data_IF_583768224181
#
_entry.id   IF_583768224181
#
_cell.length_a   1.000
_cell.length_b   1.000
_cell.length_c   1.000
_cell.angle_alpha   90.00
_cell.angle_beta   90.00
_cell.angle_gamma   90.00
#
_symmetry.space_group_name_H-M   'P 1'
#
loop_
_entity.id
_entity.type
_entity.pdbx_description
1 polymer ?
#
# COMPACT_ATOMS: atom_id res chain seq x y z
N UNK A 1 1.72 -5.75 16.34
CA UNK A 1 1.59 -3.96 17.12
C UNK A 1 1.92 -2.99 16.43
N UNK A 2 1.20 -1.65 16.46
CA UNK A 2 1.20 -0.53 15.59
C UNK A 2 2.67 0.33 15.85
N UNK A 3 3.14 0.78 14.81
CA UNK A 3 4.81 1.38 14.93
C UNK A 3 4.20 2.25 15.82
N UNK A 4 5.14 2.78 16.84
CA UNK A 4 5.67 3.81 17.98
C UNK A 4 5.56 5.20 17.07
N UNK A 5 4.55 5.80 18.14
CA UNK A 5 3.92 7.33 17.67
C UNK A 5 3.15 7.12 16.52
N UNK A 6 2.58 5.99 15.96
CA UNK A 6 1.07 6.34 14.94
C UNK A 6 0.00 7.23 15.45
N UNK A 7 -0.26 7.05 16.52
CA UNK A 7 -1.50 7.71 17.30
C UNK A 7 -1.23 9.51 17.19
N UNK A 8 0.11 9.40 17.82
CA UNK A 8 0.25 11.24 16.62
C UNK A 8 -0.52 11.79 15.42
N UNK A 9 0.44 10.73 14.42
CA UNK A 9 0.47 10.89 13.29
C UNK A 9 -1.42 10.39 12.76
N UNK A 10 -1.88 9.70 13.68
CA UNK A 10 -3.61 9.51 12.85
C UNK A 10 -4.13 11.01 13.52
N UNK A 11 -3.87 11.31 15.04
CA UNK A 11 -4.62 12.66 15.28
C UNK A 11 -4.26 13.70 14.37
N UNK A 12 -2.79 14.01 14.07
CA UNK A 12 -2.42 14.75 12.46
C UNK A 12 -3.05 14.83 11.54
N UNK A 13 -3.38 13.77 11.06
CA UNK A 13 -4.35 12.90 9.76
C UNK A 13 -5.80 13.58 10.02
N UNK A 14 -6.06 13.01 11.33
CA UNK A 14 -7.62 13.49 11.41
C UNK A 14 -8.48 14.87 11.33
N UNK A 15 -7.74 15.81 11.94
CA UNK A 15 -7.14 17.19 11.83
C UNK A 15 -7.25 17.19 10.23
N UNK A 16 -6.15 17.33 9.74
CA UNK A 16 -5.65 18.03 8.28
C UNK A 16 -7.24 17.54 7.31
N UNK A 17 -7.64 16.23 7.52
CA UNK A 17 -8.95 15.69 6.68
C UNK A 17 -10.28 16.38 6.72
N UNK A 18 -10.18 16.33 8.55
CA UNK A 18 -11.64 16.46 8.74
C UNK A 18 -12.12 14.81 8.81
N UNK A 19 -11.47 14.03 9.35
CA UNK A 19 -12.00 12.37 9.33
C UNK A 19 -11.84 12.22 10.78
N UNK A 20 -13.32 11.42 11.25
CA UNK A 20 -13.75 11.08 12.66
C UNK A 20 -13.56 9.88 12.49
N UNK A 21 -12.44 9.59 13.66
CA UNK A 21 -12.39 8.20 14.62
C UNK A 21 -13.38 7.54 14.79
N UNK A 22 -14.56 8.04 15.17
CA UNK A 22 -16.00 7.00 15.29
C UNK A 22 -15.79 6.40 14.22
N UNK A 23 -15.99 7.25 13.05
CA UNK A 23 -16.70 6.17 11.45
C UNK A 23 -15.32 5.32 11.36
N UNK A 24 -14.56 5.78 11.50
CA UNK A 24 -12.68 4.45 11.44
C UNK A 24 -13.16 3.00 12.33
N UNK A 25 -13.54 4.00 13.73
CA UNK A 25 -13.90 2.51 14.50
C UNK A 25 -14.93 1.42 14.20
N UNK A 26 -16.10 2.10 13.61
CA UNK A 26 -17.33 1.76 13.00
C UNK A 26 -17.00 0.64 11.71
N UNK A 27 -16.60 0.97 10.83
CA UNK A 27 -15.58 0.68 9.66
C UNK A 27 -14.72 -1.03 10.21
N UNK A 28 -14.28 -0.50 11.18
CA UNK A 28 -13.00 -1.37 11.15
C UNK A 28 -14.04 -2.67 12.08
N UNK A 29 -14.51 -2.49 13.27
CA UNK A 29 -15.74 -3.52 12.96
C UNK A 29 -16.91 -4.41 11.99
N UNK A 30 -17.02 -3.52 11.27
CA UNK A 30 -17.90 -4.04 10.20
C UNK A 30 -16.59 -5.12 9.63
N UNK A 31 -15.47 -4.30 8.69
CA UNK A 31 -14.78 -5.51 8.20
C UNK A 31 -14.22 -6.81 9.39
N UNK A 32 -14.35 -6.76 10.32
CA UNK A 32 -13.53 -7.66 11.51
C UNK A 32 -14.73 -8.52 11.92
N UNK A 33 -16.32 -8.68 11.54
CA UNK A 33 -17.03 -9.14 11.07
C UNK A 33 -17.23 -10.08 9.56
N UNK A 34 -16.46 -9.19 9.00
CA UNK A 34 -16.63 -9.85 7.31
C UNK A 34 -15.23 -10.79 7.33
N UNK A 35 -14.33 -10.63 7.44
CA UNK A 35 -13.34 -11.69 7.63
C UNK A 35 -13.12 -12.79 8.13
N UNK A 36 -12.81 -14.11 7.32
CA UNK A 36 -12.91 -15.25 7.34
C UNK A 36 -11.93 -15.51 8.69
N UNK A 37 -12.28 -16.73 9.36
CA UNK A 37 -11.10 -16.83 10.59
C UNK A 37 -10.33 -16.99 10.56
N UNK A 38 -9.32 -17.42 9.29
CA UNK A 38 -8.32 -17.53 9.52
C UNK A 38 -7.31 -16.50 8.17
N UNK A 39 -6.96 -15.54 8.59
CA UNK A 39 -6.03 -14.34 8.16
C UNK A 39 -4.46 -14.89 7.38
N UNK A 40 -4.17 -14.38 6.81
CA UNK A 40 -3.13 -14.63 5.44
C UNK A 40 -1.54 -13.76 5.98
N UNK A 41 -1.45 -13.74 7.57
CA UNK A 41 -0.28 -13.27 8.22
C UNK A 41 0.90 -14.16 7.99
N UNK A 42 0.64 -15.20 7.93
CA UNK A 42 2.28 -16.06 7.63
C UNK A 42 2.54 -16.01 6.59
N UNK A 43 1.98 -15.90 5.79
CA UNK A 43 1.84 -15.95 4.07
C UNK A 43 2.48 -14.59 3.43
N UNK A 44 1.87 -13.43 4.16
CA UNK A 44 2.45 -12.33 4.47
C UNK A 44 3.66 -11.97 4.84
N UNK A 45 4.28 -12.54 5.86
CA UNK A 45 5.70 -12.51 6.49
C UNK A 45 6.56 -13.16 5.68
N UNK A 46 6.10 -14.18 4.93
CA UNK A 46 7.11 -15.37 4.10
C UNK A 46 7.32 -14.79 2.97
N UNK A 47 6.37 -14.18 2.17
CA UNK A 47 6.63 -13.17 1.04
C UNK A 47 7.47 -12.15 1.46
N UNK A 48 7.61 -11.19 2.90
CA UNK A 48 7.92 -10.46 3.07
C UNK A 48 9.77 -10.25 3.84
N UNK A 49 9.53 -10.94 4.91
CA UNK A 49 10.66 -11.30 5.70
C UNK A 49 11.84 -11.09 5.42
N UNK A 50 12.90 -10.41 5.66
CA UNK A 50 14.59 -10.87 4.99
C UNK A 50 14.38 -10.21 3.64
N UNK A 51 13.49 -10.57 2.28
CA UNK A 51 13.80 -10.26 1.39
C UNK A 51 13.49 -8.86 0.69
N UNK A 52 13.78 -8.94 -0.70
CA UNK A 52 14.00 -7.23 -1.39
C UNK A 52 11.86 -7.55 -1.58
N UNK A 53 11.82 -5.95 -1.81
CA UNK A 53 10.15 -6.41 -2.23
C UNK A 53 9.45 -5.35 -3.04
N UNK A 54 9.25 -5.31 -4.25
CA UNK A 54 8.64 -3.93 -5.24
C UNK A 54 7.50 -3.47 -4.27
N UNK A 55 7.89 -2.28 -3.96
CA UNK A 55 6.24 -1.55 -3.64
C UNK A 55 5.81 -0.90 -5.06
N UNK A 56 4.49 -0.88 -5.06
CA UNK A 56 4.57 -0.72 -6.39
C UNK A 56 3.21 0.76 -6.70
N UNK A 57 3.00 1.97 -6.76
CA UNK A 57 2.44 3.13 -7.19
C UNK A 57 1.52 3.35 -8.13
N UNK A 58 0.51 3.96 -8.10
CA UNK A 58 -0.42 4.54 -9.45
C UNK A 58 -0.04 5.81 -9.98
N UNK A 59 1.46 6.02 -9.83
CA UNK A 59 1.90 7.54 -10.23
C UNK A 59 2.14 7.29 -11.57
N UNK A 60 2.36 8.79 -12.33
CA UNK A 60 2.86 8.79 -14.07
C UNK A 60 4.26 8.24 -14.07
N UNK A 61 5.28 8.05 -13.34
CA UNK A 61 6.45 6.91 -13.83
C UNK A 61 6.35 5.20 -13.63
N UNK A 62 5.15 4.90 -13.05
CA UNK A 62 4.48 3.14 -13.41
C UNK A 62 4.57 2.92 -14.70
N UNK A 63 4.28 3.27 -15.78
CA UNK A 63 4.05 2.99 -17.26
C UNK A 63 5.51 2.67 -17.51
N UNK A 64 6.70 3.30 -17.02
CA UNK A 64 8.51 2.96 -17.31
C UNK A 64 8.93 2.37 -16.31
N UNK A 65 8.42 1.40 -15.56
CA UNK A 65 8.76 0.61 -14.56
C UNK A 65 8.50 -0.95 -15.00
N UNK A 66 7.46 -1.11 -15.95
CA UNK A 66 6.81 -2.62 -16.14
C UNK A 66 7.71 -3.25 -16.69
N UNK A 67 8.60 -3.04 -17.30
CA UNK A 67 9.76 -3.80 -17.93
C UNK A 67 10.41 -4.52 -17.09
N UNK A 68 11.11 -3.67 -15.58
CA UNK A 68 11.81 -4.16 -14.80
C UNK A 68 10.59 -5.04 -13.47
N UNK A 69 9.50 -4.91 -13.57
CA UNK A 69 8.42 -5.69 -13.40
C UNK A 69 8.34 -7.46 -13.67
N UNK A 70 8.55 -7.28 -15.17
CA UNK A 70 8.75 -8.41 -16.13
C UNK A 70 9.95 -9.18 -15.74
N UNK A 71 10.99 -8.09 -15.90
CA UNK A 71 12.75 -9.03 -15.57
C UNK A 71 12.87 -9.56 -14.10
N UNK A 72 11.77 -8.99 -12.99
CA UNK A 72 12.01 -9.52 -11.65
C UNK A 72 10.71 -9.91 -11.36
N UNK A 73 10.44 -10.97 -11.97
CA UNK A 73 9.21 -11.84 -11.78
C UNK A 73 8.89 -12.19 -10.64
N UNK A 74 10.20 -12.97 -9.92
CA UNK A 74 10.49 -13.72 -8.25
C UNK A 74 10.21 -12.46 -7.40
N UNK A 75 10.63 -11.28 -7.38
CA UNK A 75 10.55 -10.57 -6.39
C UNK A 75 9.09 -10.13 -6.26
N UNK A 76 8.68 -10.06 -4.59
CA UNK A 76 7.45 -9.75 -4.21
C UNK A 76 6.81 -8.11 -4.46
N UNK A 77 6.17 -8.28 -5.11
CA UNK A 77 5.09 -7.24 -5.88
C UNK A 77 3.84 -7.03 -4.80
N UNK A 78 4.37 -5.49 -3.65
CA UNK A 78 3.41 -5.29 -2.91
C UNK A 78 2.86 -4.26 -4.04
N UNK A 79 1.44 -4.06 -4.24
CA UNK A 79 0.42 -2.82 -5.54
C UNK A 79 -0.39 -2.42 -4.89
N UNK A 80 -0.09 -1.33 -4.46
CA UNK A 80 -1.18 0.00 -4.19
C UNK A 80 -2.47 -0.48 -5.01
N UNK A 81 -3.64 -0.30 -4.35
CA UNK A 81 -4.79 -0.04 -4.94
C UNK A 81 -4.83 0.41 -6.77
N UNK A 82 -4.71 2.06 -7.21
CA UNK A 82 -4.99 2.33 -8.50
C UNK A 82 -4.00 1.58 -9.32
N UNK A 83 -2.77 1.11 -8.73
CA UNK A 83 -1.69 0.40 -9.96
C UNK A 83 -2.09 -1.26 -10.12
N UNK A 84 -2.88 -1.68 -9.40
CA UNK A 84 -3.23 -3.05 -10.05
C UNK A 84 -3.69 -3.02 -11.28
N UNK A 85 -4.72 -2.08 -11.66
CA UNK A 85 -5.38 -2.17 -13.14
C UNK A 85 -3.91 -2.62 -14.08
N UNK A 86 -2.67 -1.68 -13.97
CA UNK A 86 -1.58 -1.69 -14.50
C UNK A 86 -0.74 -2.89 -15.08
N UNK A 87 -0.77 -3.58 -13.82
CA UNK A 87 -0.02 -4.56 -13.26
C UNK A 87 -0.69 -5.92 -13.96
N UNK A 88 -1.95 -5.71 -14.34
CA UNK A 88 -3.03 -6.93 -14.38
C UNK A 88 -2.96 -7.07 -16.14
N UNK A 89 -3.24 -5.69 -16.55
CA UNK A 89 -2.94 -5.28 -18.07
C UNK A 89 -1.87 -5.88 -18.16
N UNK A 90 -0.70 -5.50 -18.25
CA UNK A 90 0.88 -5.91 -18.94
C UNK A 90 0.75 -7.60 -18.16
N UNK A 91 -0.05 -8.49 -17.87
CA UNK A 91 0.61 -9.46 -17.93
C UNK A 91 1.00 -9.97 -16.57
N UNK A 92 1.34 -9.08 -15.69
CA UNK A 92 1.89 -9.54 -14.25
C UNK A 92 0.64 -9.96 -13.36
N UNK A 93 1.31 -10.31 -12.32
CA UNK A 93 0.62 -10.96 -11.38
C UNK A 93 1.03 -10.12 -10.00
N UNK A 94 0.38 -9.41 -9.02
CA UNK A 94 0.44 -9.33 -7.72
C UNK A 94 0.56 -10.28 -6.10
N UNK A 95 1.45 -9.74 -5.93
CA UNK A 95 1.46 -11.22 -4.50
C UNK A 95 0.90 -10.45 -3.36
N UNK A 96 0.62 -9.34 -3.13
CA UNK A 96 0.24 -8.74 -2.36
C UNK A 96 -1.01 -7.22 -2.86
N UNK A 97 -2.22 -7.11 -2.60
CA UNK A 97 -2.75 -5.43 -3.31
C UNK A 97 -2.84 -4.92 -1.91
N UNK A 98 -2.73 -3.76 -1.24
CA UNK A 98 -3.56 -2.78 -0.75
C UNK A 98 -4.31 -1.66 -1.11
N UNK A 99 -5.30 -2.25 -0.85
CA UNK A 99 -6.47 -1.38 -1.19
C UNK A 99 -7.90 -1.00 0.16
N UNK A 100 -8.25 0.31 -0.12
CA UNK A 100 -9.30 0.87 0.33
C UNK A 100 -11.00 0.53 -0.37
N UNK A 101 -10.70 -0.05 -1.36
CA UNK A 101 -11.67 -0.70 -2.45
C UNK A 101 -12.48 0.55 -2.79
N UNK A 102 -11.54 1.02 -3.50
CA UNK A 102 -12.03 2.43 -4.45
C UNK A 102 -10.97 2.30 -5.94
N UNK A 103 -10.56 1.41 -5.97
CA UNK A 103 -10.00 1.76 -7.03
C UNK A 103 -10.43 0.56 -8.69
N UNK A 104 -9.84 -0.39 -9.39
CA UNK A 104 -10.56 -0.65 -10.75
C UNK A 104 -11.30 -2.04 -9.71
N UNK A 105 -12.52 -1.98 -9.56
CA UNK A 105 -13.08 -2.80 -9.25
C UNK A 105 -13.12 -4.67 -9.96
N UNK A 106 -13.26 -4.17 -11.36
CA UNK A 106 -12.94 -5.28 -11.95
C UNK A 106 -11.75 -6.10 -11.90
N UNK A 107 -10.58 -5.19 -11.34
CA UNK A 107 -8.98 -5.58 -11.16
C UNK A 107 -9.04 -6.14 -10.13
N UNK A 108 -9.34 -5.57 -9.03
CA UNK A 108 -9.24 -5.83 -7.43
C UNK A 108 -9.81 -7.23 -7.45
N UNK A 109 -11.64 -7.62 -8.42
CA UNK A 109 -11.94 -8.67 -8.09
C UNK A 109 -10.79 -10.18 -8.77
N UNK A 110 -9.96 -9.53 -9.81
CA UNK A 110 -9.42 -10.71 -10.63
C UNK A 110 -8.40 -10.81 -9.73
N UNK A 111 -7.40 -9.59 -9.43
CA UNK A 111 -6.38 -10.49 -8.46
C UNK A 111 -6.85 -11.18 -7.14
N UNK A 112 -8.42 -10.72 -6.49
CA UNK A 112 -8.46 -11.00 -5.04
C UNK A 112 -9.47 -12.38 -5.40
N UNK A 113 -9.26 -13.32 -6.30
CA UNK A 113 -9.47 -14.98 -6.85
C UNK A 113 -8.49 -15.55 -6.79
N UNK A 114 -7.86 -15.11 -7.37
CA UNK A 114 -6.22 -15.45 -7.20
C UNK A 114 -5.65 -15.95 -5.74
N UNK A 115 -4.42 -16.53 -5.89
CA UNK A 115 -3.40 -16.23 -4.70
C UNK A 115 -2.79 -15.38 -3.64
N UNK A 116 -2.91 -13.93 -4.91
CA UNK A 116 -3.15 -12.36 -4.01
C UNK A 116 -3.39 -12.28 -2.71
N UNK A 117 -3.02 -12.29 -1.97
CA UNK A 117 -2.86 -11.51 -0.63
C UNK A 117 -3.46 -10.27 -0.99
N UNK A 118 -5.29 -9.67 -0.28
CA UNK A 118 -5.44 -8.71 -0.21
C UNK A 118 -5.73 -7.85 0.90
N UNK A 119 -5.10 -6.75 1.03
CA UNK A 119 -4.85 -5.93 2.35
C UNK A 119 -5.93 -4.93 2.50
N UNK A 120 -6.80 -5.26 3.30
CA UNK A 120 -7.88 -4.11 2.81
C UNK A 120 -7.90 -3.39 3.85
N UNK A 121 -8.20 -2.01 3.80
CA UNK A 121 -8.34 -1.07 4.65
C UNK A 121 -9.35 -0.82 4.99
N UNK A 122 -10.05 -0.19 6.33
CA UNK A 122 -11.06 0.25 6.65
C UNK A 122 -11.00 1.50 7.10
N UNK A 123 -12.06 2.54 6.65
CA UNK A 123 -12.02 4.05 7.63
C UNK A 123 -13.57 4.38 7.00
N UNK A 124 -13.68 5.60 7.51
CA UNK A 124 -15.35 6.16 7.71
C UNK A 124 -15.87 6.29 5.87
N UNK A 125 -14.73 6.90 5.19
CA UNK A 125 -15.71 6.61 3.65
C UNK A 125 -15.63 5.85 2.92
N UNK A 126 -14.95 4.08 3.14
CA UNK A 126 -15.54 3.24 2.45
C UNK A 126 -16.28 2.55 2.87
N UNK A 127 -17.04 2.46 4.12
CA UNK A 127 -18.02 1.71 4.74
C UNK A 127 -18.67 0.57 4.08
N UNK A 128 -19.17 1.01 3.19
CA UNK A 128 -20.37 0.85 2.02
C UNK A 128 -19.71 -0.46 1.16
N UNK A 129 -18.86 0.24 1.00
CA UNK A 129 -17.53 -0.84 -0.21
C UNK A 129 -17.50 -2.19 0.64
N UNK A 130 -17.04 -2.23 2.31
CA UNK A 130 -16.29 -2.79 3.12
C UNK A 130 -16.81 -4.29 2.49
N UNK A 131 -18.18 -4.76 2.47
CA UNK A 131 -18.60 -6.14 1.61
C UNK A 131 -17.93 -6.90 0.92
N UNK A 132 -16.76 -5.98 -0.29
CA UNK A 132 -16.47 -6.41 -0.84
C UNK A 132 -15.46 -7.59 -1.01
N UNK A 133 -15.20 -7.75 0.42
CA UNK A 133 -13.83 -8.60 1.17
C UNK A 133 -14.63 -9.91 0.64
N UNK A 134 -15.80 -10.44 0.60
CA UNK A 134 -16.78 -11.73 0.44
C UNK A 134 -15.95 -12.17 -0.72
N UNK A 135 -15.54 -11.33 -1.78
CA UNK A 135 -15.57 -11.77 -2.89
C UNK A 135 -13.76 -12.33 -2.94
N UNK A 136 -13.03 -12.04 -1.83
CA UNK A 136 -11.49 -12.42 -1.98
C UNK A 136 -11.08 -13.81 -1.47
N UNK A 137 -10.26 -14.47 -2.11
CA UNK A 137 -9.96 -16.03 -1.29
C UNK A 137 -9.02 -15.91 -0.16
N UNK A 138 -7.92 -14.61 -0.46
CA UNK A 138 -6.96 -14.73 1.06
C UNK A 138 -7.11 -13.20 1.29
N UNK A 139 -7.66 -12.15 2.43
CA UNK A 139 -7.87 -11.43 2.93
C UNK A 139 -8.02 -10.89 4.14
N UNK A 140 -6.70 -10.24 4.53
CA UNK A 140 -6.68 -9.56 5.69
C UNK A 140 -7.03 -8.09 6.01
N UNK A 141 -7.37 -7.34 6.86
CA UNK A 141 -8.22 -6.58 7.15
C UNK A 141 -7.24 -5.21 8.22
N UNK A 142 -6.92 -4.34 7.50
CA UNK A 142 -6.15 -2.94 8.40
C UNK A 142 -7.00 -2.18 8.42
N UNK A 143 -6.56 -0.98 9.61
CA UNK A 143 -7.44 0.14 10.18
C UNK A 143 -6.07 1.13 10.65
N UNK A 144 -6.66 2.72 10.13
CA UNK A 144 -5.74 3.73 10.81
C UNK A 144 -5.92 3.98 12.47
N UNK A 145 -7.09 3.43 13.04
CA UNK A 145 -7.58 3.02 14.36
C UNK A 145 -6.62 2.28 14.96
N UNK A 146 -7.24 1.96 16.38
CA UNK A 146 -6.88 0.91 17.47
C UNK A 146 -7.07 -0.07 16.78
N UNK A 147 -6.58 -1.55 16.89
CA UNK A 147 -6.35 -2.56 15.72
C UNK A 147 -8.03 -3.52 17.20
N UNK A 148 -8.23 -4.10 15.76
CA UNK A 148 -9.22 -4.91 16.56
C UNK A 148 -9.64 -6.60 15.87
N UNK A 149 -9.23 -7.71 16.74
CA UNK A 149 -9.37 -9.01 16.40
C UNK A 149 -8.51 -9.49 15.13
N UNK A 150 -9.19 -9.52 14.16
CA UNK A 150 -8.56 -9.86 12.80
C UNK A 150 -8.26 -9.08 12.14
N UNK A 151 -8.75 -7.72 12.17
CA UNK A 151 -7.92 -6.35 11.74
C UNK A 151 -6.91 -5.55 12.63
N UNK A 152 -6.04 -5.72 11.90
CA UNK A 152 -4.52 -5.18 11.91
C UNK A 152 -4.66 -3.38 12.05
N UNK A 153 -3.22 -2.84 12.33
CA UNK A 153 -2.87 -1.22 12.26
C UNK A 153 -1.61 -1.68 11.49
N UNK A 154 -1.12 -1.34 10.62
CA UNK A 154 0.47 -1.32 10.50
C UNK A 154 1.13 0.11 9.95
N UNK A 155 0.10 0.82 10.23
CA UNK A 155 0.29 2.65 9.97
C UNK A 155 0.29 2.68 8.96
N UNK A 156 0.73 3.93 7.72
CA UNK A 156 -0.03 4.19 6.83
C UNK A 156 -0.97 5.17 6.78
N UNK A 157 -1.42 5.58 5.43
CA UNK A 157 -2.60 6.88 5.15
C UNK A 157 -3.19 6.42 3.59
N UNK A 158 -2.16 6.12 3.32
CA UNK A 158 -2.81 6.43 1.31
C UNK A 158 -2.28 4.51 1.28
N UNK A 159 -2.88 4.15 0.31
CA UNK A 159 -2.53 2.70 -0.37
C UNK A 159 -0.96 2.73 -0.46
N UNK A 160 -0.46 3.74 -1.12
CA UNK A 160 1.09 3.58 -1.72
C UNK A 160 1.82 3.27 -0.41
N UNK A 161 1.63 4.75 0.57
CA UNK A 161 2.40 4.45 1.92
C UNK A 161 2.12 3.16 2.76
N UNK A 162 0.68 3.08 2.66
CA UNK A 162 0.52 1.71 3.34
C UNK A 162 1.40 0.23 2.80
N UNK A 163 1.52 0.41 1.41
CA UNK A 163 2.28 -0.54 1.19
C UNK A 163 3.85 -0.46 1.76
N UNK A 164 4.73 0.29 1.80
CA UNK A 164 5.97 0.32 2.25
C UNK A 164 5.68 0.46 4.42
N UNK A 165 4.81 0.53 4.85
CA UNK A 165 4.41 0.64 6.07
C UNK A 165 4.35 -1.43 6.37
N UNK A 166 3.53 -1.52 5.74
CA UNK A 166 3.71 -3.27 5.61
C UNK A 166 5.13 -3.83 5.03
N UNK A 167 5.50 -3.50 4.28
CA UNK A 167 7.12 -3.78 3.92
C UNK A 167 7.80 -3.46 5.23
N UNK A 168 7.62 -2.82 5.57
CA UNK A 168 8.97 -2.54 6.66
C UNK A 168 8.58 -3.55 8.45
N UNK A 169 7.01 -3.29 7.88
CA UNK A 169 6.67 -3.75 9.59
C UNK A 169 7.06 -5.48 9.26
N UNK A 170 6.79 -6.22 8.43
CA UNK A 170 7.63 -7.30 8.24
C UNK A 170 8.48 -7.98 7.63
N UNK A 171 9.53 -6.45 8.10
CA UNK A 171 11.32 -6.40 8.27
C UNK A 171 12.14 -7.04 6.53
N UNK A 172 11.35 -6.43 5.26
CA UNK A 172 11.57 -6.51 4.22
C UNK A 172 13.05 -6.03 4.36
N UNK A 173 14.09 -6.69 3.84
CA UNK A 173 15.88 -6.48 3.95
C UNK A 173 15.53 -5.06 2.98
N UNK A 174 15.48 -4.97 1.67
CA UNK A 174 15.01 -3.70 1.11
C UNK A 174 13.50 -3.39 0.47
N UNK A 175 13.20 -2.28 0.40
CA UNK A 175 12.23 -1.82 0.15
C UNK A 175 11.93 -0.90 -1.05
N UNK A 176 11.83 -0.76 -2.28
CA UNK A 176 12.09 -0.51 -3.61
C UNK A 176 10.85 0.27 -3.97
N UNK A 177 10.92 1.68 -4.51
CA UNK A 177 8.96 2.24 -4.64
C UNK A 177 9.43 2.28 -5.98
N UNK A 178 8.80 1.93 -7.12
CA UNK A 178 8.05 2.16 -8.19
C UNK A 178 6.91 2.74 -8.46
N UNK A 179 6.37 3.74 -9.29
CA UNK A 179 5.12 4.21 -9.78
C UNK A 179 5.28 4.84 -8.46
N UNK A 180 5.65 5.68 -7.32
CA UNK A 180 5.53 6.60 -6.51
C UNK A 180 6.09 7.84 -6.38
N UNK A 181 4.96 8.21 -7.22
CA UNK A 181 5.10 9.72 -7.57
C UNK A 181 5.16 11.10 -6.60
N UNK A 182 5.74 11.97 -5.87
CA UNK A 182 4.94 12.38 -5.10
C UNK A 182 4.67 14.21 -5.29
N UNK A 183 4.43 14.46 -6.98
CA UNK A 183 4.48 15.20 -7.56
C UNK A 183 2.93 15.80 -8.12
N UNK A 184 2.71 17.25 -8.74
CA UNK A 184 1.17 17.09 -8.90
C UNK A 184 0.43 16.97 -9.81
N UNK A 185 1.61 15.51 -10.72
CA UNK A 185 1.09 14.96 -11.70
C UNK A 185 0.57 13.68 -11.43
N UNK A 186 -0.84 13.03 -11.89
CA UNK A 186 -2.02 12.56 -10.94
C UNK A 186 -1.51 11.33 -12.80
N UNK A 187 -1.10 10.06 -12.37
CA UNK A 187 -0.91 9.05 -12.50
C UNK A 187 -2.26 8.33 -13.47
N UNK A 188 -2.51 7.79 -14.98
CA UNK A 188 -3.39 7.68 -15.78
C UNK A 188 -3.93 6.54 -14.89
N UNK A 189 -3.54 5.58 -14.28
CA UNK A 189 -4.07 4.11 -13.81
C UNK A 189 -4.30 4.67 -12.29
N UNK A 190 -3.91 6.00 -11.57
CA UNK A 190 -4.81 6.74 -10.43
C UNK A 190 -6.44 6.95 -10.77
N UNK A 191 -7.03 7.16 -9.64
CA UNK A 191 -8.80 7.03 -10.15
C UNK A 191 -9.07 8.07 -11.45
N UNK A 192 -9.91 7.32 -12.45
CA UNK A 192 -10.34 8.00 -13.74
C UNK A 192 -10.91 9.56 -13.02
N UNK A 193 -11.83 9.84 -12.34
CA UNK A 193 -12.06 11.02 -12.00
C UNK A 193 -11.42 11.41 -10.42
N UNK A 194 -10.74 12.34 -10.68
CA UNK A 194 -10.30 13.23 -8.99
C UNK A 194 -11.69 14.29 -9.14
N UNK A 195 -12.11 13.89 -8.15
CA UNK A 195 -13.41 14.71 -8.28
C UNK A 195 -12.79 16.09 -7.17
N UNK A 196 -11.72 15.88 -6.58
CA UNK A 196 -11.01 17.24 -6.13
C UNK A 196 -9.63 16.94 -5.83
N UNK A 197 -8.61 17.69 -6.61
CA UNK A 197 -7.18 17.41 -7.35
C UNK A 197 -6.30 18.14 -6.59
N UNK A 198 -6.99 18.76 -5.03
CA UNK A 198 -6.27 19.59 -4.34
C UNK A 198 -6.15 18.68 -3.25
N UNK A 199 -6.84 18.17 -2.86
CA UNK A 199 -7.27 16.75 -1.66
C UNK A 199 -6.01 15.84 -2.09
N UNK A 200 -6.51 15.50 -3.08
CA UNK A 200 -5.57 14.68 -3.73
C UNK A 200 -4.03 14.65 -3.57
N UNK A 201 -3.56 16.02 -4.18
CA UNK A 201 -2.17 16.55 -3.89
C UNK A 201 -1.90 16.47 -2.27
N UNK A 202 -2.62 17.01 -1.44
CA UNK A 202 -2.69 17.12 -0.03
C UNK A 202 -2.16 15.92 0.75
N UNK A 203 -3.02 15.15 0.20
CA UNK A 203 -2.90 13.02 0.35
C UNK A 203 -1.34 12.85 -0.15
N UNK A 204 -1.05 12.96 -1.15
CA UNK A 204 0.29 12.49 -1.60
C UNK A 204 1.48 13.60 -1.12
N UNK A 205 1.09 14.52 -0.39
CA UNK A 205 1.98 15.43 0.29
C UNK A 205 2.25 14.44 1.88
N UNK A 206 1.14 14.17 2.45
CA UNK A 206 0.79 13.69 3.69
C UNK A 206 1.60 12.24 3.66
N UNK A 207 1.35 11.42 2.71
CA UNK A 207 1.71 10.03 2.38
C UNK A 207 3.62 10.33 2.46
N UNK A 208 3.91 11.13 1.30
CA UNK A 208 5.49 11.71 1.55
C UNK A 208 6.07 11.88 3.14
N UNK A 209 5.02 12.55 3.77
CA UNK A 209 5.94 12.95 4.85
C UNK A 209 6.09 11.72 5.94
N UNK A 210 4.91 10.79 6.09
CA UNK A 210 4.94 9.94 6.65
C UNK A 210 5.71 8.99 6.55
N UNK A 211 6.07 8.68 5.28
CA UNK A 211 7.06 7.92 4.38
C UNK A 211 8.40 8.41 5.14
N UNK A 212 8.94 10.06 5.22
CA UNK A 212 10.23 10.29 5.44
C UNK A 212 10.12 10.30 7.15
N UNK A 213 8.89 9.88 7.79
CA UNK A 213 8.76 10.00 9.10
C UNK A 213 9.27 8.03 9.35
N UNK A 214 8.82 7.55 8.27
CA UNK A 214 8.84 6.06 8.42
C UNK A 214 10.40 5.68 8.43
N UNK A 215 11.42 6.22 7.16
CA UNK A 215 12.77 6.01 7.08
C UNK A 215 13.59 6.74 8.42
N UNK A 216 12.92 7.26 9.29
CA UNK A 216 13.97 7.80 10.51
C UNK A 216 13.94 6.40 11.22
N UNK A 217 13.21 5.66 11.33
CA UNK A 217 12.51 4.23 12.30
C UNK A 217 12.71 3.09 11.98
N UNK A 218 12.60 2.64 10.49
CA UNK A 218 13.07 1.61 9.47
C UNK A 218 14.19 0.86 10.08
N UNK A 219 14.33 -0.51 9.97
CA UNK A 219 15.51 -1.21 9.62
C UNK A 219 15.50 -1.50 8.05
N UNK A 220 14.86 -1.64 7.51
CA UNK A 220 15.22 -1.83 5.77
C UNK A 220 15.80 -1.08 5.04
N UNK A 221 16.51 -1.42 4.02
CA UNK A 221 16.94 -0.03 3.19
C UNK A 221 15.90 0.07 1.93
N UNK A 222 15.60 1.80 2.05
CA UNK A 222 14.79 2.13 1.61
C UNK A 222 15.30 2.87 0.11
N UNK A 223 14.67 2.24 -1.08
CA UNK A 223 15.25 2.68 -1.97
C UNK A 223 13.95 3.76 -3.14
N UNK A 224 14.34 4.88 -3.78
CA UNK A 224 13.07 4.90 -4.61
C UNK A 224 13.42 6.22 -6.00
N UNK A 225 12.43 5.80 -7.22
CA UNK A 225 12.99 6.67 -8.47
C UNK A 225 12.89 7.89 -8.09
N UNK A 226 11.96 8.69 -6.84
CA UNK A 226 11.67 10.26 -6.40
C UNK A 226 12.58 10.83 -5.49
N UNK A 227 12.76 11.64 -5.23
CA UNK A 227 12.91 12.38 -4.09
C UNK A 227 12.76 12.13 -2.96
N UNK A 228 12.65 11.36 -1.85
CA UNK A 228 12.30 11.25 -0.75
C UNK A 228 13.14 11.50 0.60
N UNK A 229 13.04 11.71 2.03
CA UNK A 229 13.86 11.60 2.74
C UNK A 229 14.01 11.18 3.53
N UNK A 230 15.23 9.84 3.82
CA UNK A 230 15.80 9.14 4.59
C UNK A 230 15.48 7.94 3.07
N UNK A 231 15.43 8.23 1.68
CA UNK A 231 15.28 7.04 0.96
C UNK A 231 16.93 7.37 -0.22
N UNK A 232 17.41 6.13 -0.73
CA UNK A 232 18.08 6.40 -1.52
C UNK A 232 17.77 6.09 -2.97
N UNK A 233 18.11 7.74 -3.19
CA UNK A 233 17.05 7.46 -4.43
C UNK A 233 18.00 6.77 -5.91
N UNK A 234 17.30 6.28 -6.59
CA UNK A 234 17.82 5.57 -7.09
C UNK A 234 17.59 5.57 -9.33
N UNK A 235 18.22 5.49 -9.72
CA UNK A 235 17.93 5.28 -11.48
C UNK A 235 17.03 3.82 -11.86
N UNK A 236 16.12 3.97 -12.10
CA UNK A 236 15.61 2.29 -12.60
C UNK A 236 16.42 1.64 -13.68
N UNK A 237 17.02 2.00 -14.43
CA UNK A 237 18.05 1.22 -15.14
C UNK A 237 19.59 0.95 -14.08
N UNK A 238 19.63 0.92 -12.85
CA UNK A 238 20.58 1.00 -11.87
C UNK A 238 19.81 -0.22 -10.61
N UNK A 239 18.50 -0.69 -10.89
CA UNK A 239 17.71 -1.46 -10.07
C UNK A 239 18.54 -3.02 -9.85
N UNK A 240 19.64 -3.12 -10.75
CA UNK A 240 19.98 -4.71 -11.08
C UNK A 240 20.84 -4.85 -9.63
N UNK A 241 21.47 -3.64 -9.96
CA UNK A 241 22.89 -3.73 -8.84
C UNK A 241 22.19 -3.68 -7.65
N UNK A 242 21.66 -2.90 -7.15
CA UNK A 242 20.48 -2.96 -5.57
C UNK A 242 19.60 -4.51 -5.36
N UNK A 243 19.55 -5.13 -6.87
CA UNK A 243 18.80 -6.09 -6.50
C UNK A 243 20.19 -7.32 -6.03
N UNK A 244 21.37 -7.18 -7.29
CA UNK A 244 22.26 -8.21 -6.65
C UNK A 244 23.17 -8.23 -5.46
N UNK A 245 23.46 -6.69 -4.62
CA UNK A 245 24.10 -6.69 -3.70
C UNK A 245 23.15 -7.37 -2.58
N UNK A 246 22.59 -8.83 -2.37
CA UNK A 246 21.68 -9.41 -1.45
C UNK A 246 22.27 -9.97 -0.10
#
# INVERSE_FOLDING_TARGET
MTIVGWESKYREILKDFGYSRNEDKQSCRLLNSLLQKKTPIVEIRDLIKNKPVFVIGAGPSLPSCISILKKYKKITKIVADGATKAIIENGLKPDIVVTDLDGDITSLKKAGRTNTIMVVHAHGDNSEKIHFVKNFRNCIGTTQTKPMGKVKNFGGFTDGDRCVFLADYFHAKKIILLGMDFGTKIGRYSKRKVDNRAVKIAKLRRGKKLLEWLAEKSGSNLYSTTKIKGFTKINIQKIENIIAKS
#
